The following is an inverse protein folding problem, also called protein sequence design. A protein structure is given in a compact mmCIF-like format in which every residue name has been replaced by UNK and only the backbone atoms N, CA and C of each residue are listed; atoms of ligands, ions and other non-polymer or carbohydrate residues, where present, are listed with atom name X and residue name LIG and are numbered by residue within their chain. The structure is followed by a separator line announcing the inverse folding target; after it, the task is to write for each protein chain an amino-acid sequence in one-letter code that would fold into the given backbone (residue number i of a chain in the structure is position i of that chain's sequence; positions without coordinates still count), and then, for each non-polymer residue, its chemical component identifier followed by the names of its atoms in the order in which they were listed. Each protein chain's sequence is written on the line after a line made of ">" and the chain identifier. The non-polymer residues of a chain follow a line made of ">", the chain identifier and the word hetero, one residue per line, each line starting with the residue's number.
data_IF_412881074443
#
_entry.id   IF_412881074443
#
_cell.length_a   1.000
_cell.length_b   1.000
_cell.length_c   1.000
_cell.angle_alpha   90.00
_cell.angle_beta   90.00
_cell.angle_gamma   90.00
#
_symmetry.space_group_name_H-M   'P 1'
#
loop_
_entity.id
_entity.type
_entity.pdbx_description
1 polymer ?
#
# COMPACT_ATOMS: atom_id res chain seq x y z
N UNK A 1 -10.18 -27.08 -27.09
CA UNK A 1 -11.63 -26.87 -27.94
C UNK A 1 -12.58 -27.94 -27.65
N UNK A 2 -13.24 -27.18 -26.87
CA UNK A 2 -14.97 -28.00 -27.12
C UNK A 2 -16.02 -26.83 -26.05
N UNK A 3 -16.77 -26.58 -26.87
CA UNK A 3 -18.00 -25.23 -26.99
C UNK A 3 -19.42 -26.16 -26.51
N UNK A 4 -19.98 -25.46 -25.58
CA UNK A 4 -21.64 -26.16 -25.64
C UNK A 4 -22.03 -25.03 -25.02
N UNK A 5 -22.78 -24.03 -25.60
CA UNK A 5 -23.97 -24.06 -25.86
C UNK A 5 -25.45 -23.82 -24.92
N UNK A 6 -25.84 -22.96 -24.22
CA UNK A 6 -27.13 -22.14 -23.85
C UNK A 6 -28.09 -22.91 -23.37
N UNK A 7 -28.94 -22.59 -22.01
CA UNK A 7 -30.58 -22.43 -22.36
C UNK A 7 -30.82 -21.34 -21.04
N UNK A 8 -31.48 -20.04 -21.14
CA UNK A 8 -33.03 -19.65 -20.81
C UNK A 8 -33.45 -19.75 -19.50
N UNK A 9 -34.12 -18.16 -19.32
CA UNK A 9 -35.07 -18.07 -18.53
C UNK A 9 -35.44 -16.57 -18.58
N UNK A 10 -36.59 -16.92 -18.76
CA UNK A 10 -37.37 -15.48 -19.59
C UNK A 10 -38.22 -14.12 -18.24
N UNK A 11 -37.57 -13.38 -18.94
CA UNK A 11 -38.85 -11.83 -18.51
C UNK A 11 -39.89 -11.77 -17.67
N UNK A 12 -39.71 -10.76 -17.22
CA UNK A 12 -40.73 -9.63 -16.50
C UNK A 12 -40.48 -7.93 -16.65
N UNK A 13 -40.89 -7.57 -18.10
CA UNK A 13 -41.33 -6.22 -18.38
C UNK A 13 -42.21 -5.02 -17.69
N UNK A 14 -41.94 -4.58 -16.84
CA UNK A 14 -42.46 -3.08 -16.30
C UNK A 14 -42.03 -2.02 -17.00
N UNK A 15 -43.31 -1.45 -18.61
CA UNK A 15 -43.40 -0.09 -18.84
C UNK A 15 -43.77 1.07 -17.78
N UNK A 16 -43.40 2.23 -18.61
CA UNK A 16 -43.29 3.35 -19.22
C UNK A 16 -43.22 4.28 -18.30
N UNK A 17 -42.16 5.55 -18.32
CA UNK A 17 -42.82 7.26 -18.58
C UNK A 17 -41.95 7.25 -19.33
N UNK A 18 -42.07 8.06 -20.09
CA UNK A 18 -41.08 8.48 -21.49
C UNK A 18 -40.52 10.07 -20.87
N UNK A 19 -38.97 9.91 -21.29
CA UNK A 19 -38.54 11.18 -21.04
C UNK A 19 -36.93 11.18 -21.50
N UNK A 20 -37.34 11.36 -22.98
CA UNK A 20 -35.93 11.18 -24.17
C UNK A 20 -35.43 12.85 -23.99
N UNK A 21 -34.31 12.91 -23.80
CA UNK A 21 -33.21 13.56 -24.67
C UNK A 21 -31.92 13.49 -24.32
N UNK A 22 -31.00 12.82 -25.20
CA UNK A 22 -29.42 13.57 -25.13
C UNK A 22 -28.22 11.96 -24.68
N UNK A 23 -28.27 11.82 -25.46
CA UNK A 23 -27.38 11.05 -25.99
C UNK A 23 -25.62 11.76 -25.79
N UNK A 24 -24.93 10.99 -24.60
CA UNK A 24 -23.52 10.62 -24.92
C UNK A 24 -23.16 9.95 -24.27
N UNK A 25 -21.96 9.25 -25.07
CA UNK A 25 -21.25 7.77 -24.95
C UNK A 25 -20.23 8.11 -23.82
N UNK A 26 -20.54 8.55 -22.22
CA UNK A 26 -19.10 8.38 -21.54
C UNK A 26 -18.83 6.81 -21.83
N UNK A 27 -17.70 7.02 -22.23
CA UNK A 27 -16.52 5.37 -21.53
C UNK A 27 -16.86 5.73 -19.70
N UNK A 28 -17.11 4.89 -19.04
CA UNK A 28 -16.97 5.10 -17.47
C UNK A 28 -15.59 4.83 -17.49
N UNK A 29 -14.71 5.69 -18.04
CA UNK A 29 -13.28 5.87 -17.33
C UNK A 29 -13.79 5.65 -15.59
N UNK A 30 -12.73 4.35 -15.45
CA UNK A 30 -12.76 3.97 -14.39
C UNK A 30 -12.05 4.90 -13.78
N UNK A 31 -11.84 6.31 -13.33
CA UNK A 31 -11.09 7.29 -12.70
C UNK A 31 -10.60 6.40 -11.59
N UNK A 32 -9.51 5.88 -12.00
CA UNK A 32 -8.31 5.31 -11.11
C UNK A 32 -7.90 6.67 -9.90
N UNK A 33 -8.90 6.66 -8.63
CA UNK A 33 -9.25 7.67 -8.10
C UNK A 33 -7.55 8.07 -7.81
N UNK A 34 -6.97 9.42 -7.89
CA UNK A 34 -5.45 9.25 -7.77
C UNK A 34 -5.55 9.46 -6.57
N UNK A 35 -4.46 8.62 -5.53
CA UNK A 35 -4.62 8.09 -4.13
C UNK A 35 -4.11 9.93 -3.37
N UNK A 36 -5.80 10.01 -2.56
CA UNK A 36 -5.43 11.27 -1.98
C UNK A 36 -3.97 11.71 -1.21
N UNK A 37 -3.53 12.54 -1.26
CA UNK A 37 -2.25 12.85 -0.31
C UNK A 37 -2.95 12.62 0.92
N UNK A 38 -2.46 11.58 1.68
CA UNK A 38 -2.57 11.67 3.58
C UNK A 38 -3.35 10.45 3.69
N UNK A 39 -3.84 9.06 2.43
CA UNK A 39 -4.27 8.07 2.47
C UNK A 39 -3.05 6.68 2.66
N UNK A 40 -2.95 6.22 4.46
CA UNK A 40 -1.84 5.53 3.87
C UNK A 40 -2.15 4.21 3.16
N UNK A 41 -1.06 3.92 2.38
CA UNK A 41 -0.98 3.38 1.24
C UNK A 41 -0.99 1.90 1.59
N UNK A 42 -1.73 0.55 1.18
CA UNK A 42 -1.55 -0.45 1.69
C UNK A 42 -0.27 -1.22 0.89
N UNK A 43 0.60 -1.99 1.47
CA UNK A 43 1.81 -2.94 0.68
C UNK A 43 2.08 -4.03 1.61
N UNK A 44 2.79 -4.96 0.80
CA UNK A 44 2.71 -6.08 1.35
C UNK A 44 4.12 -6.65 1.76
N UNK A 45 4.76 -7.37 2.27
CA UNK A 45 6.12 -7.93 1.71
C UNK A 45 6.91 -9.07 1.33
N UNK A 46 7.56 -9.27 0.51
CA UNK A 46 7.69 -10.79 0.24
C UNK A 46 8.61 -11.75 1.31
N UNK A 47 9.20 -10.95 2.13
CA UNK A 47 10.24 -11.97 3.10
C UNK A 47 9.80 -12.56 4.58
N UNK A 48 10.45 -13.15 5.06
CA UNK A 48 9.65 -13.97 6.24
C UNK A 48 10.49 -12.89 7.54
N UNK A 49 9.67 -12.86 8.47
CA UNK A 49 10.58 -12.35 9.46
C UNK A 49 11.01 -10.73 9.25
N UNK A 50 10.65 -9.92 8.76
CA UNK A 50 10.85 -8.75 8.50
C UNK A 50 10.57 -7.61 9.59
N UNK A 51 11.44 -7.22 9.99
CA UNK A 51 11.44 -6.73 11.60
C UNK A 51 11.03 -5.24 11.03
N UNK A 52 10.16 -4.93 12.08
CA UNK A 52 9.37 -3.64 12.03
C UNK A 52 9.84 -3.16 13.60
N UNK A 53 11.09 -2.29 13.09
CA UNK A 53 12.10 -1.99 14.34
C UNK A 53 12.05 -0.44 14.77
N UNK A 54 11.95 -0.11 15.70
CA UNK A 54 11.37 1.49 16.37
C UNK A 54 12.76 1.54 17.98
N UNK A 55 12.86 2.76 18.30
CA UNK A 55 13.62 3.07 19.19
C UNK A 55 12.61 4.27 19.98
N UNK A 56 11.69 3.52 20.99
CA UNK A 56 11.21 4.41 21.77
C UNK A 56 12.22 5.15 22.75
N UNK A 57 13.29 4.71 22.70
CA UNK A 57 14.46 5.53 23.98
C UNK A 57 14.66 6.80 23.59
N UNK A 58 14.63 6.75 22.05
CA UNK A 58 15.57 7.59 21.28
C UNK A 58 14.80 7.43 19.93
N UNK A 59 13.45 7.79 19.49
CA UNK A 59 12.93 8.11 18.66
C UNK A 59 13.47 9.22 17.83
N UNK A 60 14.07 10.03 18.08
CA UNK A 60 14.53 10.88 17.11
C UNK A 60 15.88 10.30 16.17
N UNK A 61 16.54 9.59 16.70
CA UNK A 61 17.39 8.70 16.50
C UNK A 61 16.96 8.02 15.30
N UNK A 62 16.07 7.12 15.45
CA UNK A 62 15.49 6.27 14.64
C UNK A 62 14.91 6.94 13.55
N UNK A 63 14.34 8.14 13.73
CA UNK A 63 13.39 8.75 12.80
C UNK A 63 14.18 9.46 11.78
N UNK A 64 15.00 9.72 12.43
CA UNK A 64 16.83 10.55 11.90
C UNK A 64 17.42 10.20 10.57
N UNK A 65 17.67 8.86 10.93
CA UNK A 65 18.22 8.17 9.71
C UNK A 65 18.23 6.17 10.39
N UNK A 66 16.78 5.36 9.86
CA UNK A 66 16.31 4.47 10.21
C UNK A 66 17.56 3.24 10.08
N UNK A 67 17.81 2.52 11.05
CA UNK A 67 18.59 1.18 10.96
C UNK A 67 18.70 0.50 11.63
N UNK A 68 19.00 -0.86 11.22
CA UNK A 68 19.28 -1.99 12.76
C UNK A 68 19.97 -1.08 13.99
N UNK A 69 20.91 -0.41 13.98
CA UNK A 69 21.54 0.20 15.09
C UNK A 69 20.84 1.20 15.96
N UNK A 70 20.28 2.13 14.74
CA UNK A 70 19.63 3.59 15.24
C UNK A 70 18.22 3.04 16.06
N UNK A 71 17.26 2.04 15.30
CA UNK A 71 16.23 1.56 16.04
C UNK A 71 16.65 -0.10 16.43
N UNK A 72 16.83 -0.23 17.32
CA UNK A 72 17.33 -1.58 17.96
C UNK A 72 16.03 -2.56 18.35
N UNK A 73 15.00 -1.69 19.18
CA UNK A 73 13.68 -2.45 19.19
C UNK A 73 13.26 -2.97 18.30
N UNK A 74 12.49 -4.11 18.25
CA UNK A 74 11.75 -4.92 17.21
C UNK A 74 10.68 -4.87 18.04
N UNK A 75 9.84 -4.08 17.16
CA UNK A 75 8.00 -4.05 17.67
C UNK A 75 7.69 -5.09 16.75
N UNK A 76 7.91 -5.43 15.89
CA UNK A 76 6.79 -6.44 15.47
C UNK A 76 7.76 -6.80 14.32
N UNK A 77 6.99 -7.97 13.93
CA UNK A 77 7.71 -8.90 12.67
C UNK A 77 6.64 -9.00 11.68
N UNK A 78 6.62 -8.86 10.46
CA UNK A 78 5.66 -9.24 9.24
C UNK A 78 6.41 -10.21 8.58
N UNK A 79 5.12 -10.78 7.89
CA UNK A 79 5.31 -12.73 7.81
C UNK A 79 4.84 -11.95 5.79
N UNK A 80 5.54 -12.90 4.62
CA UNK A 80 5.44 -13.01 3.27
C UNK A 80 3.44 -12.85 2.91
N UNK A 81 2.95 -11.18 2.22
CA UNK A 81 2.06 -11.01 2.05
C UNK A 81 1.04 -10.36 3.14
N UNK A 82 1.99 -10.01 4.52
CA UNK A 82 0.99 -9.28 4.89
C UNK A 82 0.72 -7.99 5.14
N UNK A 83 -0.09 -7.25 4.95
CA UNK A 83 -0.60 -6.26 4.73
C UNK A 83 -0.27 -4.92 5.78
N UNK A 84 0.54 -3.57 5.71
CA UNK A 84 0.85 -2.87 6.01
C UNK A 84 0.48 -1.44 5.96
N UNK A 85 -0.19 -0.38 6.47
CA UNK A 85 -0.01 0.64 6.35
C UNK A 85 0.87 1.46 6.29
N UNK A 86 1.69 2.46 5.00
CA UNK A 86 2.84 2.99 5.15
C UNK A 86 2.53 4.81 5.35
N UNK A 87 2.94 5.36 6.18
CA UNK A 87 2.82 6.68 7.07
C UNK A 87 3.64 7.33 5.43
N UNK A 88 4.84 7.30 6.19
CA UNK A 88 5.47 8.41 5.24
C UNK A 88 7.09 7.55 5.11
N UNK A 89 7.91 7.83 4.45
CA UNK A 89 9.36 7.50 3.81
C UNK A 89 10.65 8.13 4.04
N UNK A 90 11.48 8.24 4.06
CA UNK A 90 13.03 8.61 4.37
C UNK A 90 14.28 7.57 3.69
N UNK A 91 15.39 8.62 3.58
CA UNK A 91 16.84 7.73 3.63
C UNK A 91 17.17 7.03 4.73
N UNK A 92 17.62 5.67 4.85
CA UNK A 92 18.34 5.31 5.99
C UNK A 92 19.69 4.28 5.36
N UNK A 93 19.38 3.49 6.34
CA UNK A 93 21.09 2.53 5.85
C UNK A 93 20.51 1.57 4.82
N UNK A 94 21.67 1.77 3.83
CA UNK A 94 21.37 0.97 2.16
C UNK A 94 21.23 -1.08 3.18
N UNK A 95 19.81 -1.13 2.92
CA UNK A 95 20.16 -2.93 3.01
C UNK A 95 19.81 -3.26 1.47
N UNK A 96 20.66 -3.91 1.08
CA UNK A 96 20.66 -5.19 -0.50
C UNK A 96 20.57 -3.72 -1.59
N UNK A 97 21.41 -2.71 -1.52
CA UNK A 97 20.90 -1.95 -2.94
C UNK A 97 20.17 -0.67 -2.24
N UNK A 98 19.10 -0.98 -1.38
CA UNK A 98 17.95 -0.18 -1.76
C UNK A 98 18.34 0.64 0.25
N UNK A 99 18.07 2.30 -0.15
CA UNK A 99 18.57 2.66 1.01
C UNK A 99 16.82 3.82 1.12
N UNK A 100 16.18 2.92 0.73
CA UNK A 100 14.50 3.53 1.54
C UNK A 100 14.23 2.96 2.71
N UNK A 101 13.53 3.05 3.90
CA UNK A 101 13.04 2.93 4.61
C UNK A 101 11.49 3.57 4.61
N UNK A 102 10.39 2.65 4.90
CA UNK A 102 9.02 2.97 5.27
C UNK A 102 8.71 2.99 6.70
N UNK A 103 8.34 4.14 6.78
CA UNK A 103 7.52 3.88 8.16
C UNK A 103 6.00 3.69 8.56
N UNK A 104 6.06 2.35 9.32
CA UNK A 104 4.79 1.98 9.01
C UNK A 104 3.91 1.67 10.40
N UNK A 105 2.74 1.42 10.44
CA UNK A 105 1.63 1.22 11.69
C UNK A 105 0.75 -0.07 10.88
N UNK A 106 0.45 -0.80 12.15
CA UNK A 106 0.04 -1.76 12.43
C UNK A 106 -0.84 -2.00 13.53
N UNK A 107 -2.20 -1.66 14.20
CA UNK A 107 -2.74 -1.85 15.32
C UNK A 107 -1.72 -1.28 16.11
N UNK A 108 -1.07 -2.19 17.56
CA UNK A 108 -0.32 -1.25 18.46
C UNK A 108 1.18 -1.40 17.84
N UNK A 109 1.42 -1.90 16.85
CA UNK A 109 2.93 -2.18 16.27
C UNK A 109 3.04 -0.93 15.20
N UNK A 110 4.11 0.28 15.80
CA UNK A 110 4.56 0.84 14.55
C UNK A 110 6.37 1.10 14.67
N UNK A 111 6.78 1.42 13.24
CA UNK A 111 8.09 1.23 12.99
C UNK A 111 8.80 1.24 11.45
N UNK A 112 9.78 1.22 11.75
CA UNK A 112 10.85 1.70 10.62
C UNK A 112 10.99 -0.12 10.08
N UNK A 113 10.19 -0.19 8.28
CA UNK A 113 10.83 -1.28 7.51
C UNK A 113 11.80 -0.97 6.43
N UNK A 114 12.88 -1.57 5.65
CA UNK A 114 13.47 -1.34 5.19
C UNK A 114 12.50 -1.37 3.79
N UNK A 115 12.29 -0.64 2.51
CA UNK A 115 11.82 -0.93 1.37
C UNK A 115 12.22 -2.18 0.69
N UNK A 116 13.23 -2.57 0.46
CA UNK A 116 13.90 -3.80 0.11
C UNK A 116 13.20 -5.03 0.30
N UNK A 117 12.38 -5.11 1.52
CA UNK A 117 11.39 -5.96 2.12
C UNK A 117 9.94 -6.29 1.08
N UNK A 118 9.79 -4.84 0.51
CA UNK A 118 8.27 -4.71 0.53
C UNK A 118 7.84 -4.90 -1.01
N UNK A 119 6.69 -5.42 -1.48
CA UNK A 119 6.17 -6.09 -2.44
C UNK A 119 6.15 -4.87 -3.61
N UNK A 120 6.88 -4.04 -4.57
CA UNK A 120 6.81 -3.24 -4.79
C UNK A 120 8.45 -3.10 -6.12
N UNK A 121 8.20 -2.95 -7.68
CA UNK A 121 9.53 -2.76 -7.89
C UNK A 121 10.24 -1.63 -8.06
N UNK A 122 9.54 -0.37 -6.75
CA UNK A 122 10.08 0.62 -6.82
C UNK A 122 10.48 0.49 -5.47
N UNK A 123 12.29 1.27 -5.64
CA UNK A 123 12.64 1.39 -4.41
C UNK A 123 12.13 2.65 -3.09
N UNK A 124 11.59 3.93 -3.90
CA UNK A 124 10.39 4.94 -2.97
C UNK A 124 9.16 4.31 -3.61
N UNK A 125 8.22 4.17 -2.14
CA UNK A 125 6.91 3.61 -2.18
C UNK A 125 6.13 4.49 -3.24
N UNK A 126 5.40 4.73 -4.68
CA UNK A 126 4.57 4.87 -4.57
C UNK A 126 3.58 5.65 -4.11
N UNK A 127 3.08 6.81 -4.14
CA UNK A 127 2.24 8.01 -2.97
C UNK A 127 2.51 7.89 -1.67
N UNK A 128 3.33 7.27 -1.22
CA UNK A 128 4.44 7.50 0.33
C UNK A 128 5.06 8.77 0.30
N UNK A 129 4.44 9.66 1.00
CA UNK A 129 4.92 10.64 1.07
C UNK A 129 6.37 10.85 1.88
N UNK A 130 7.57 12.00 1.80
CA UNK A 130 8.54 11.43 2.44
C UNK A 130 8.72 12.16 4.07
N UNK A 131 9.16 11.37 4.52
CA UNK A 131 8.60 12.41 5.98
C UNK A 131 9.50 13.26 6.93
N UNK A 132 8.67 14.68 6.86
CA UNK A 132 8.99 15.92 7.68
C UNK A 132 9.29 16.81 6.04
N UNK A 133 8.89 16.10 4.67
CA UNK A 133 8.86 16.89 3.33
C UNK A 133 7.74 18.39 3.54
#
# INVERSE_FOLDING_TARGET
>A
MSVRTFLTGSVAAVALTAGSLAVTAGTASAAEAAPKAGAAAAFTVWATDVNVRDNPQSPATCDGFPSPGNCPTVSGKLQPGQQFEARCQRKGETVSGNDWWVFIERGDSRGWIASYFVDTPSDQLPGVPVCGA
#
